data_IF_022372825650
#
_entry.id   IF_022372825650
#
_cell.length_a   1.000
_cell.length_b   1.000
_cell.length_c   1.000
_cell.angle_alpha   90.00
_cell.angle_beta   90.00
_cell.angle_gamma   90.00
#
_symmetry.space_group_name_H-M   'P 1'
#
loop_
_entity.id
_entity.type
_entity.pdbx_description
1 polymer ?
#
# COMPACT_ATOMS: atom_id res chain seq x y z
N UNK A 1 -2.43 17.06 -1.41
CA UNK A 1 -2.15 16.30 -2.43
C UNK A 1 -1.28 14.84 -2.30
N UNK A 2 -1.47 14.04 -1.82
CA UNK A 2 -2.11 12.40 -1.95
C UNK A 2 -1.09 11.57 -2.14
N UNK A 3 -0.65 10.90 -1.16
CA UNK A 3 -0.41 9.07 -1.68
C UNK A 3 -0.71 8.49 -2.62
N UNK A 4 -2.02 8.85 -2.48
CA UNK A 4 -3.14 7.98 -3.24
C UNK A 4 -3.90 8.27 -4.57
N UNK A 5 -3.82 8.86 -4.69
CA UNK A 5 -3.79 9.75 -6.18
C UNK A 5 -2.81 9.73 -6.83
N UNK A 6 -2.57 9.00 -7.77
CA UNK A 6 -1.69 8.90 -9.22
C UNK A 6 -2.48 9.60 -10.08
N UNK A 7 -2.01 10.53 -10.05
CA UNK A 7 -2.50 11.97 -11.02
C UNK A 7 -1.17 11.88 -12.21
N UNK A 8 -1.98 11.46 -13.40
CA UNK A 8 -0.59 11.20 -14.35
C UNK A 8 -0.63 13.19 -15.07
N UNK A 9 -1.47 13.80 -14.61
CA UNK A 9 -0.97 15.49 -15.04
C UNK A 9 -0.35 16.14 -14.61
N UNK A 10 1.26 15.67 -13.82
CA UNK A 10 2.33 16.41 -13.32
C UNK A 10 3.02 16.08 -14.73
N UNK A 11 3.00 15.51 -15.65
CA UNK A 11 4.01 15.35 -16.82
C UNK A 11 4.43 17.19 -17.50
N UNK A 12 4.57 18.17 -16.64
CA UNK A 12 4.65 19.40 -17.14
C UNK A 12 5.90 20.15 -17.04
N UNK A 13 6.54 20.02 -15.53
CA UNK A 13 7.16 20.65 -15.17
C UNK A 13 8.71 20.65 -14.47
N UNK A 14 8.30 19.13 -13.80
CA UNK A 14 9.78 18.85 -12.61
C UNK A 14 10.14 17.54 -13.06
N UNK A 15 10.94 17.33 -13.77
CA UNK A 15 12.30 16.59 -13.92
C UNK A 15 12.81 16.38 -12.36
N UNK A 16 12.79 15.87 -11.58
CA UNK A 16 13.53 15.85 -10.42
C UNK A 16 14.86 15.89 -11.11
N UNK A 17 15.90 16.93 -10.26
CA UNK A 17 17.34 17.05 -10.71
C UNK A 17 18.52 15.79 -10.52
N UNK A 18 17.56 14.49 -9.71
CA UNK A 18 18.24 13.39 -9.77
C UNK A 18 18.28 12.48 -10.69
N UNK A 19 17.00 12.91 -12.08
CA UNK A 19 17.34 12.47 -13.13
C UNK A 19 18.37 12.83 -14.27
N UNK A 20 19.16 14.11 -13.83
CA UNK A 20 19.66 14.84 -14.86
C UNK A 20 21.10 14.79 -14.47
N UNK A 21 21.38 14.11 -13.50
CA UNK A 21 22.89 13.27 -12.88
C UNK A 21 23.34 12.47 -13.30
N UNK A 22 23.91 12.27 -14.27
CA UNK A 22 25.10 11.05 -14.68
C UNK A 22 25.37 10.47 -13.23
N UNK A 23 25.21 8.94 -12.74
CA UNK A 23 25.94 8.45 -12.02
C UNK A 23 27.25 9.05 -11.70
N UNK A 24 27.81 9.23 -10.88
CA UNK A 24 28.97 9.30 -10.35
C UNK A 24 29.52 8.12 -9.94
N UNK A 25 30.57 7.69 -10.38
CA UNK A 25 31.53 6.22 -10.29
C UNK A 25 30.45 5.88 -8.64
N UNK A 26 30.30 4.24 -8.34
CA UNK A 26 30.06 3.62 -7.32
C UNK A 26 28.62 3.99 -6.59
N UNK A 27 27.61 5.17 -7.32
CA UNK A 27 26.06 5.08 -6.33
C UNK A 27 25.32 3.78 -7.56
N UNK A 28 24.93 2.55 -6.35
CA UNK A 28 23.96 2.46 -6.94
C UNK A 28 22.46 2.75 -7.40
N UNK A 29 22.38 3.00 -9.06
CA UNK A 29 21.23 3.42 -9.47
C UNK A 29 20.19 2.88 -9.05
N UNK A 30 19.17 3.66 -8.11
CA UNK A 30 18.35 3.38 -7.71
C UNK A 30 17.40 2.42 -8.72
N UNK A 31 16.86 1.24 -8.45
CA UNK A 31 16.09 0.12 -9.72
C UNK A 31 14.49 0.59 -10.14
N UNK A 32 14.82 1.57 -11.37
CA UNK A 32 13.76 2.57 -12.39
C UNK A 32 12.21 1.31 -11.80
N UNK A 33 11.65 1.46 -11.23
CA UNK A 33 10.10 0.33 -11.41
C UNK A 33 10.37 -0.85 -11.22
N UNK A 34 9.32 -1.54 -10.62
CA UNK A 34 9.27 -2.80 -11.02
C UNK A 34 9.03 -2.82 -12.29
N UNK A 35 9.72 -3.54 -13.08
CA UNK A 35 9.81 -3.75 -14.60
C UNK A 35 8.02 -4.30 -14.98
N UNK A 36 7.02 -3.30 -14.56
CA UNK A 36 5.69 -3.89 -14.38
C UNK A 36 5.06 -3.12 -15.82
N UNK A 37 3.99 -4.15 -15.73
CA UNK A 37 3.14 -3.44 -16.85
C UNK A 37 2.04 -2.36 -16.63
N UNK A 38 1.54 -1.62 -17.42
CA UNK A 38 0.93 -0.68 -17.19
C UNK A 38 -0.72 -1.27 -16.50
N UNK A 39 -1.26 -2.08 -16.93
CA UNK A 39 -2.12 -3.31 -15.99
C UNK A 39 -1.97 -3.18 -14.96
N UNK A 40 -0.81 -3.30 -13.74
CA UNK A 40 -0.17 -3.05 -12.82
C UNK A 40 -0.55 -1.71 -12.22
N UNK A 41 -0.47 -0.71 -12.58
CA UNK A 41 -0.69 0.61 -12.20
C UNK A 41 -2.18 1.12 -12.05
N UNK A 42 -2.77 0.21 -13.46
CA UNK A 42 -4.42 0.12 -13.28
C UNK A 42 -5.06 -0.81 -12.00
N UNK A 43 -4.07 -1.24 -11.67
CA UNK A 43 -4.96 -2.16 -10.28
C UNK A 43 -4.76 -1.67 -9.41
N UNK A 44 -3.67 -1.06 -9.20
CA UNK A 44 -3.64 -0.19 -7.93
C UNK A 44 -4.19 1.00 -8.10
N UNK A 45 -4.61 1.78 -8.74
CA UNK A 45 -5.80 2.79 -8.99
C UNK A 45 -7.29 1.93 -8.49
N UNK A 46 -6.97 1.00 -9.57
CA UNK A 46 -8.49 0.45 -9.37
C UNK A 46 -9.10 -0.20 -7.97
N UNK A 47 -8.11 -1.08 -7.35
CA UNK A 47 -8.20 -1.59 -6.19
C UNK A 47 -8.30 0.06 -5.18
N UNK A 48 -7.42 0.67 -5.09
CA UNK A 48 -7.76 2.02 -3.87
C UNK A 48 -9.15 2.97 -4.19
N UNK A 49 -9.67 3.26 -5.72
CA UNK A 49 -10.62 3.51 -5.91
C UNK A 49 -11.66 2.74 -5.19
N UNK A 50 -11.91 1.29 -5.39
CA UNK A 50 -13.06 0.95 -4.19
C UNK A 50 -12.65 0.59 -2.59
N UNK A 51 -11.73 0.66 -2.45
CA UNK A 51 -10.98 0.90 -1.02
C UNK A 51 -11.52 2.43 -0.60
N UNK A 52 -11.53 3.05 -1.05
CA UNK A 52 -12.12 4.18 -0.82
C UNK A 52 -13.56 4.56 -0.54
N UNK A 53 -14.60 3.35 -0.93
CA UNK A 53 -15.83 3.46 -0.41
C UNK A 53 -16.09 3.43 0.93
N UNK A 54 -17.08 4.19 1.11
CA UNK A 54 -17.82 3.85 2.91
C UNK A 54 -18.80 3.24 3.09
N UNK A 55 -19.14 3.14 2.09
CA UNK A 55 -20.71 2.57 1.45
C UNK A 55 -20.42 1.29 0.97
N UNK A 56 -21.53 0.02 1.04
CA UNK A 56 -21.90 -1.00 0.28
C UNK A 56 -21.90 -0.96 -1.00
N UNK A 57 -21.06 -2.06 -1.81
CA UNK A 57 -20.75 -2.06 -3.09
C UNK A 57 -21.77 -2.12 -3.31
N UNK A 58 -22.38 -1.32 -4.92
CA UNK A 58 -23.39 -1.18 -5.86
C UNK A 58 -23.16 -2.54 -6.93
N UNK A 59 -24.04 -2.52 -7.50
CA UNK A 59 -23.93 -4.35 -8.15
C UNK A 59 -22.98 -4.03 -9.59
N UNK A 60 -22.33 -3.06 -9.95
CA UNK A 60 -21.61 -2.72 -10.89
C UNK A 60 -20.41 -2.95 -10.58
N UNK A 61 -19.90 -1.78 -9.11
CA UNK A 61 -18.54 -2.17 -8.13
C UNK A 61 -18.45 -3.22 -8.31
N UNK A 62 -19.72 -4.49 -7.57
CA UNK A 62 -19.23 -5.66 -7.15
C UNK A 62 -18.68 -6.53 -8.63
N UNK A 63 -19.27 -5.68 -9.91
CA UNK A 63 -18.57 -6.86 -11.07
C UNK A 63 -17.05 -6.35 -11.08
N UNK A 64 -16.55 -5.04 -10.81
CA UNK A 64 -14.99 -4.92 -11.01
C UNK A 64 -14.63 -5.36 -9.84
N UNK A 65 -15.17 -5.90 -8.53
CA UNK A 65 -14.33 -6.31 -7.38
C UNK A 65 -13.91 -7.59 -7.97
N UNK A 66 -15.29 -8.85 -8.54
CA UNK A 66 -14.96 -9.93 -8.97
C UNK A 66 -13.94 -9.96 -9.94
N UNK A 67 -13.88 -9.02 -10.75
CA UNK A 67 -13.08 -8.70 -11.51
C UNK A 67 -11.08 -8.84 -11.40
N UNK A 68 -11.94 -7.81 -10.47
CA UNK A 68 -9.77 -7.38 -9.49
C UNK A 68 -9.58 -8.61 -9.03
N UNK A 69 -10.65 -9.15 -8.22
CA UNK A 69 -10.12 -9.92 -7.36
C UNK A 69 -9.13 -11.51 -8.27
N UNK A 70 -10.04 -11.71 -9.45
CA UNK A 70 -9.31 -12.63 -10.41
C UNK A 70 -8.29 -11.99 -10.82
N UNK A 71 -8.15 -10.87 -11.22
CA UNK A 71 -6.81 -10.13 -11.62
C UNK A 71 -5.35 -9.72 -11.14
N UNK A 72 -6.26 -10.22 -9.20
CA UNK A 72 -4.50 -9.78 -8.79
C UNK A 72 -4.63 -11.61 -8.30
N UNK A 73 -5.48 -12.35 -8.42
CA UNK A 73 -5.08 -13.54 -8.52
C UNK A 73 -4.57 -14.49 -9.43
N UNK A 74 -4.30 -13.91 -10.55
CA UNK A 74 -3.35 -13.92 -12.11
C UNK A 74 -2.23 -13.34 -11.86
N UNK A 75 -2.18 -11.57 -11.16
CA UNK A 75 -0.83 -11.25 -10.76
C UNK A 75 -0.03 -12.45 -10.14
N UNK A 76 -0.70 -12.81 -9.26
CA UNK A 76 0.15 -14.01 -7.83
C UNK A 76 0.31 -15.29 -8.79
N UNK A 77 -0.23 -15.72 -9.79
CA UNK A 77 0.23 -17.18 -10.34
C UNK A 77 0.94 -16.71 -11.47
N UNK A 78 0.96 -15.34 -12.12
CA UNK A 78 1.81 -14.99 -13.36
C UNK A 78 3.37 -15.03 -12.77
N UNK A 79 3.45 -14.06 -11.88
CA UNK A 79 4.82 -14.05 -11.03
C UNK A 79 5.11 -14.76 -10.07
N UNK A 80 5.87 -15.94 -10.73
CA UNK A 80 6.67 -17.07 -9.95
C UNK A 80 8.08 -16.06 -9.30
N UNK A 81 7.46 -15.52 -8.44
CA UNK A 81 8.57 -14.06 -7.99
C UNK A 81 9.13 -14.03 -6.62
N UNK A 82 10.56 -14.80 -6.94
CA UNK A 82 11.61 -14.22 -5.91
C UNK A 82 11.67 -12.37 -5.66
N UNK A 83 10.53 -11.38 -6.43
CA UNK A 83 10.91 -10.21 -6.21
C UNK A 83 9.84 -10.31 -4.58
N UNK A 84 10.67 -10.05 -3.27
CA UNK A 84 8.79 -9.74 -2.26
C UNK A 84 8.79 -8.17 -2.21
N UNK A 85 9.11 -6.99 -3.34
CA UNK A 85 8.22 -6.03 -3.03
C UNK A 85 6.84 -6.12 -3.95
N UNK A 86 6.78 -7.18 -4.61
CA UNK A 86 5.90 -7.15 -5.87
C UNK A 86 4.96 -8.50 -4.65
N UNK A 87 5.39 -9.36 -4.13
CA UNK A 87 4.82 -10.09 -3.06
C UNK A 87 3.86 -9.26 -1.92
N UNK A 88 4.89 -7.91 -1.48
CA UNK A 88 3.93 -7.01 -1.03
C UNK A 88 2.99 -6.55 -1.16
N UNK A 89 2.76 -6.11 -2.58
CA UNK A 89 1.91 -5.36 -3.20
C UNK A 89 0.98 -6.79 -3.58
N UNK A 90 0.63 -7.56 -3.52
CA UNK A 90 -0.42 -8.59 -3.77
C UNK A 90 -1.11 -8.91 -2.53
N UNK A 91 0.02 -8.61 -1.46
CA UNK A 91 -0.72 -8.85 0.20
C UNK A 91 -1.60 -7.43 0.19
N UNK A 92 -1.20 -6.42 -0.16
CA UNK A 92 -1.54 -5.03 -0.10
C UNK A 92 -3.27 -4.75 -0.66
N UNK A 93 -3.02 -5.15 -1.70
CA UNK A 93 -3.78 -5.68 -3.14
C UNK A 93 -4.95 -6.85 -2.50
N UNK A 94 -4.68 -7.86 -1.58
CA UNK A 94 -5.92 -8.83 -1.20
C UNK A 94 -6.57 -7.94 0.26
N UNK A 95 -5.65 -6.98 0.97
CA UNK A 95 -6.31 -6.82 2.33
C UNK A 95 -7.48 -5.34 1.31
N UNK A 96 -6.86 -4.66 0.80
CA UNK A 96 -7.85 -3.47 0.75
C UNK A 96 -9.31 -3.48 -0.35
N UNK A 97 -9.27 -5.15 -1.15
CA UNK A 97 -10.58 -5.73 -1.83
C UNK A 97 -11.27 -6.31 -0.42
N UNK A 98 -10.35 -6.71 0.52
CA UNK A 98 -11.19 -7.47 1.39
C UNK A 98 -11.91 -6.40 2.33
N UNK A 99 -11.65 -5.17 2.53
CA UNK A 99 -12.10 -3.87 3.28
C UNK A 99 -13.24 -4.28 2.82
N UNK A 100 -13.97 -3.87 1.51
CA UNK A 100 -14.88 -3.97 0.67
C UNK A 100 -15.40 -5.34 0.33
N UNK A 101 -14.74 -6.35 0.66
CA UNK A 101 -15.65 -7.85 0.25
C UNK A 101 -17.16 -7.91 0.92
N UNK A 102 -18.42 -8.17 -0.62
CA UNK A 102 -19.71 -7.90 -0.01
C UNK A 102 -19.68 -9.26 0.03
N UNK A 103 -19.06 -10.21 0.10
CA UNK A 103 -19.31 -11.52 0.12
C UNK A 103 -18.83 -12.63 2.04
N UNK A 104 -18.36 -11.88 2.49
CA UNK A 104 -17.92 -11.81 3.83
C UNK A 104 -18.41 -10.80 5.02
N UNK A 105 -18.65 -11.46 6.13
CA UNK A 105 -19.12 -10.66 7.10
C UNK A 105 -17.95 -9.68 7.96
N UNK A 106 -17.94 -8.36 8.28
CA UNK A 106 -16.71 -7.74 9.12
C UNK A 106 -16.36 -8.93 9.97
N UNK A 107 -16.40 -9.65 10.76
CA UNK A 107 -15.30 -10.98 11.55
C UNK A 107 -14.75 -11.57 10.71
N UNK A 108 -14.84 -12.19 9.77
CA UNK A 108 -14.66 -12.67 8.48
C UNK A 108 -12.94 -11.97 7.77
N UNK A 109 -13.22 -10.89 7.51
CA UNK A 109 -13.02 -9.94 6.45
C UNK A 109 -12.10 -9.73 7.59
N UNK A 110 -11.96 -9.52 9.10
CA UNK A 110 -11.09 -9.11 9.90
C UNK A 110 -9.81 -9.90 10.27
N UNK A 111 -10.29 -11.43 10.35
CA UNK A 111 -9.63 -12.31 10.65
C UNK A 111 -8.54 -12.73 9.14
N UNK A 112 -9.29 -12.59 8.23
CA UNK A 112 -8.46 -12.89 6.54
C UNK A 112 -7.42 -11.54 7.17
N UNK A 113 -7.72 -10.39 6.95
CA UNK A 113 -6.90 -8.95 6.83
C UNK A 113 -5.72 -9.56 7.68
N UNK A 114 -6.10 -9.98 9.20
CA UNK A 114 -5.14 -10.49 10.06
C UNK A 114 -3.67 -11.28 9.59
N UNK A 115 -4.31 -12.43 9.09
CA UNK A 115 -3.42 -13.29 7.92
C UNK A 115 -2.69 -13.03 6.98
N UNK A 116 -3.35 -11.98 6.14
CA UNK A 116 -2.46 -10.90 4.63
C UNK A 116 -1.57 -10.29 5.49
N UNK A 117 -1.77 -9.73 6.38
CA UNK A 117 -0.87 -8.61 7.23
C UNK A 117 0.14 -9.53 7.90
N UNK A 118 0.15 -10.24 8.65
CA UNK A 118 1.26 -11.26 9.45
C UNK A 118 1.99 -11.76 8.02
N UNK A 119 1.49 -12.37 7.25
CA UNK A 119 2.41 -12.47 6.05
C UNK A 119 3.00 -11.20 5.11
N UNK A 120 2.33 -10.17 5.26
CA UNK A 120 3.18 -9.02 4.53
C UNK A 120 4.11 -8.71 5.34
N UNK A 121 4.13 -8.69 7.18
CA UNK A 121 5.11 -8.06 7.85
C UNK A 121 6.39 -9.15 7.49
N UNK A 122 6.09 -10.46 7.51
CA UNK A 122 7.28 -11.09 7.25
C UNK A 122 8.18 -10.80 5.86
N UNK A 123 7.36 -10.68 4.92
CA UNK A 123 7.95 -9.96 3.64
C UNK A 123 8.58 -8.90 3.71
N UNK A 124 8.28 -7.93 4.12
CA UNK A 124 8.21 -6.33 4.83
C UNK A 124 9.94 -6.43 5.55
N UNK A 125 9.66 -7.34 6.20
CA UNK A 125 11.54 -7.68 7.25
C UNK A 125 12.39 -7.85 6.64
N UNK A 126 11.95 -8.96 5.56
CA UNK A 126 13.26 -9.19 4.19
C UNK A 126 13.49 -8.22 3.20
N UNK A 127 12.40 -6.94 3.19
CA UNK A 127 12.60 -6.25 1.93
C UNK A 127 13.09 -5.15 2.27
N UNK A 128 14.58 -4.57 1.44
CA UNK A 128 15.44 -3.76 1.58
C UNK A 128 15.03 -2.44 0.72
N UNK A 129 13.95 -1.61 1.73
CA UNK A 129 13.09 -0.69 0.62
C UNK A 129 14.23 0.37 0.51
N UNK A 130 15.23 0.35 0.61
CA UNK A 130 16.13 1.56 -0.17
C UNK A 130 16.70 1.37 -1.03
N UNK A 131 16.42 0.32 -1.82
CA UNK A 131 17.40 -0.34 -3.18
C UNK A 131 15.63 -0.18 -4.30
N UNK A 132 15.03 0.67 -3.60
CA UNK A 132 13.68 1.10 -4.63
C UNK A 132 13.19 2.14 -4.36
N UNK A 133 12.42 2.58 -5.69
CA UNK A 133 11.97 3.73 -5.35
C UNK A 133 11.06 4.33 -4.36
N UNK A 134 11.31 5.19 -3.47
CA UNK A 134 10.33 5.53 -2.71
C UNK A 134 9.32 5.73 -2.63
N UNK A 135 8.28 6.12 -4.10
CA UNK A 135 7.06 6.34 -3.91
C UNK A 135 6.46 5.09 -4.47
N UNK A 136 6.72 4.08 -5.10
CA UNK A 136 5.81 2.70 -5.19
C UNK A 136 6.36 2.02 -3.98
N UNK A 137 7.27 1.97 -3.57
CA UNK A 137 7.64 1.18 -2.17
C UNK A 137 6.47 1.76 -0.84
N UNK A 138 6.20 2.94 -0.82
CA UNK A 138 5.62 3.12 0.04
C UNK A 138 3.88 3.14 0.07
N UNK A 139 3.38 2.72 -0.88
CA UNK A 139 2.06 2.61 -0.77
C UNK A 139 1.33 1.05 0.10
N UNK A 140 2.45 0.07 -0.59
CA UNK A 140 2.14 -1.34 -0.32
C UNK A 140 2.35 -1.11 1.85
N UNK A 141 3.36 -0.54 1.77
CA UNK A 141 3.86 -0.24 3.73
C UNK A 141 2.44 0.55 4.50
N UNK A 142 2.41 1.25 3.59
CA UNK A 142 1.00 2.33 4.31
C UNK A 142 -0.30 1.64 4.60
N UNK A 143 -0.92 0.62 3.38
CA UNK A 143 -1.59 0.04 3.54
C UNK A 143 -1.20 -1.37 4.84
N UNK A 144 -0.54 -1.87 4.77
CA UNK A 144 -0.33 -2.77 6.31
C UNK A 144 0.15 -1.73 7.49
N UNK A 145 0.60 -0.83 7.47
CA UNK A 145 0.49 0.68 8.44
C UNK A 145 -0.73 0.57 8.90
N UNK A 146 -1.39 0.87 8.32
CA UNK A 146 -2.57 0.31 8.87
C UNK A 146 -3.59 -0.02 9.70
N UNK A 147 -3.41 -1.56 9.32
CA UNK A 147 -3.61 -2.62 10.17
C UNK A 147 -2.50 -2.87 10.97
N UNK A 148 -2.10 -1.80 10.86
CA UNK A 148 -0.83 -2.42 12.63
C UNK A 148 -1.71 -1.91 13.74
N UNK A 149 -2.17 -2.45 14.57
CA UNK A 149 -2.85 -2.47 15.97
C UNK A 149 -1.98 -2.77 16.89
N UNK A 150 -1.04 -3.38 16.72
CA UNK A 150 -0.23 -3.12 18.07
C UNK A 150 1.52 -2.28 18.21
N UNK A 151 1.34 -1.96 19.78
CA UNK A 151 2.82 -1.15 19.18
C UNK A 151 4.31 -1.86 18.56
N UNK A 152 4.56 -3.09 18.80
CA UNK A 152 5.23 -3.76 18.22
C UNK A 152 5.13 -3.69 16.56
N UNK A 153 4.09 -4.38 16.05
CA UNK A 153 4.02 -4.34 15.04
C UNK A 153 4.10 -2.62 14.36
N UNK A 154 3.47 -1.66 14.62
CA UNK A 154 3.75 -0.45 14.32
C UNK A 154 5.30 -0.05 14.22
N UNK A 155 5.76 -0.19 15.14
CA UNK A 155 7.15 -0.29 15.27
C UNK A 155 7.87 -0.47 14.52
N UNK A 156 7.58 -2.15 14.17
CA UNK A 156 8.19 -2.38 12.58
C UNK A 156 7.98 -1.63 11.56
N UNK A 157 6.56 -1.21 10.98
CA UNK A 157 6.78 0.01 10.10
C UNK A 157 7.04 1.50 10.02
N UNK A 158 7.20 1.71 11.35
CA UNK A 158 8.37 2.78 11.57
C UNK A 158 9.24 3.05 10.97
N UNK A 159 9.98 1.58 11.33
CA UNK A 159 11.20 1.49 11.07
C UNK A 159 11.82 1.19 10.02
N UNK A 160 10.68 1.03 8.85
CA UNK A 160 11.03 0.59 7.28
C UNK A 160 10.88 2.19 7.01
N UNK A 161 10.04 3.14 7.11
CA UNK A 161 10.22 4.44 6.47
C UNK A 161 10.65 5.38 7.20
N UNK A 162 11.21 5.29 8.76
CA UNK A 162 11.70 6.08 9.24
C UNK A 162 13.50 6.46 8.61
N UNK A 163 13.95 5.77 8.17
CA UNK A 163 15.18 6.37 7.23
C UNK A 163 14.49 7.40 6.58
N UNK A 164 13.87 7.30 5.38
CA UNK A 164 13.30 8.09 4.47
C UNK A 164 12.80 9.33 4.84
N UNK A 165 11.86 9.32 6.36
CA UNK A 165 11.33 10.30 6.93
C UNK A 165 12.50 11.47 7.40
N UNK A 166 13.69 10.72 7.85
CA UNK A 166 14.68 11.51 8.12
C UNK A 166 15.49 12.18 7.19
N UNK A 167 15.69 11.53 5.79
CA UNK A 167 16.10 11.92 4.77
C UNK A 167 15.29 13.04 4.25
N UNK A 168 14.23 13.86 4.96
CA UNK A 168 12.86 14.57 4.70
C UNK A 168 12.49 14.35 3.31
N UNK A 169 12.36 13.30 3.12
CA UNK A 169 11.33 12.71 1.45
C UNK A 169 9.98 13.16 2.02
N UNK A 170 9.60 13.99 1.55
CA UNK A 170 8.48 14.48 1.68
C UNK A 170 7.00 13.70 1.64
N UNK A 171 7.18 12.51 0.86
CA UNK A 171 6.20 11.34 1.03
C UNK A 171 6.12 10.59 2.03
N UNK A 172 7.42 9.99 2.80
CA UNK A 172 7.44 8.99 3.57
C UNK A 172 7.18 10.24 5.05
N UNK A 173 7.88 11.04 5.12
CA UNK A 173 7.26 12.00 6.63
C UNK A 173 6.11 11.88 6.32
N UNK A 174 5.11 12.52 5.41
CA UNK A 174 3.50 12.60 5.51
C UNK A 174 2.91 11.42 5.62
N UNK A 175 3.63 10.10 5.57
CA UNK A 175 3.40 8.62 5.43
C UNK A 175 2.89 8.29 7.26
N UNK A 176 4.21 8.59 7.41
CA UNK A 176 4.49 8.55 9.02
C UNK A 176 3.18 9.41 10.00
N UNK A 177 3.54 10.56 9.87
CA UNK A 177 2.27 11.65 10.21
C UNK A 177 0.67 10.68 9.67
N UNK A 178 0.35 10.47 8.78
CA UNK A 178 -0.63 9.61 8.63
C UNK A 178 -1.41 8.72 9.32
N UNK A 179 -0.13 7.64 9.51
CA UNK A 179 0.21 6.27 10.06
C UNK A 179 0.28 6.61 12.01
N UNK A 180 0.67 8.01 12.33
CA UNK A 180 0.45 8.15 13.61
C UNK A 180 -0.86 8.57 14.17
N UNK A 181 -1.63 9.99 13.13
CA UNK A 181 -2.66 9.59 13.68
C UNK A 181 -3.82 8.81 13.32
N UNK A 182 -3.91 7.50 12.51
CA UNK A 182 -4.51 6.87 12.28
C UNK A 182 -4.53 6.04 13.92
N UNK A 183 -3.04 5.61 14.27
CA UNK A 183 -3.35 4.94 15.27
C UNK A 183 -3.64 5.40 16.57
N UNK A 184 -3.67 7.07 16.50
CA UNK A 184 -4.37 7.63 17.54
C UNK A 184 -5.75 7.58 17.61
N UNK A 185 -6.65 6.99 16.90
CA UNK A 185 -7.50 7.20 16.61
C UNK A 185 -8.41 6.52 17.82
N UNK A 186 -9.54 7.27 18.25
CA UNK A 186 -10.36 6.13 19.52
C UNK A 186 -10.24 5.16 19.21
N UNK A 187 -10.68 4.12 19.62
CA UNK A 187 -10.72 2.58 19.61
C UNK A 187 -11.95 2.01 19.54
N UNK A 188 -12.87 1.68 18.88
CA UNK A 188 -13.59 0.92 18.95
C UNK A 188 -14.05 -0.40 18.78
N UNK A 189 -14.61 -1.51 18.77
CA UNK A 189 -14.61 -2.89 19.08
C UNK A 189 -13.83 -3.36 18.60
N UNK A 190 -13.21 -4.23 18.50
CA UNK A 190 -11.92 -4.86 18.42
C UNK A 190 -11.95 -5.84 17.37
N UNK A 191 -13.34 -5.87 16.60
CA UNK A 191 -13.79 -6.80 15.50
C UNK A 191 -13.59 -5.70 14.37
N UNK A 192 -14.14 -4.84 14.57
CA UNK A 192 -13.97 -4.03 13.06
C UNK A 192 -12.74 -2.83 12.94
N UNK A 193 -11.61 -2.69 14.11
CA UNK A 193 -10.67 -1.65 14.37
C UNK A 193 -9.98 -1.41 12.65
N UNK A 194 -9.58 -2.68 12.47
CA UNK A 194 -8.57 -2.87 11.34
C UNK A 194 -9.49 -2.33 10.11
N UNK A 195 -11.21 -3.13 9.76
CA UNK A 195 -11.70 -2.14 8.64
C UNK A 195 -11.62 -0.71 8.87
N UNK A 196 -12.17 -0.11 9.93
CA UNK A 196 -12.24 1.17 10.34
C UNK A 196 -10.99 2.06 9.81
N UNK A 197 -9.72 1.14 10.77
CA UNK A 197 -8.18 2.30 10.14
C UNK A 197 -7.64 2.62 8.57
N UNK A 198 -8.34 1.56 8.22
CA UNK A 198 -7.77 0.93 6.75
C UNK A 198 -8.93 2.08 5.82
N UNK A 199 -10.13 2.34 6.23
CA UNK A 199 -10.86 3.58 6.08
C UNK A 199 -10.41 4.98 6.06
N UNK A 200 -9.71 5.02 7.26
CA UNK A 200 -8.99 6.00 7.57
C UNK A 200 -7.75 6.44 6.47
N UNK A 201 -7.58 5.37 6.64
CA UNK A 201 -6.24 5.54 5.55
C UNK A 201 -6.35 5.99 4.15
N UNK A 202 -7.50 5.75 3.75
CA UNK A 202 -8.79 5.85 2.47
C UNK A 202 -9.40 7.19 2.53
N UNK A 203 -9.23 7.73 3.27
CA UNK A 203 -9.96 9.18 3.27
C UNK A 203 -9.20 10.38 3.24
N UNK A 204 -9.35 11.23 2.31
CA UNK A 204 -8.78 12.52 2.16
C UNK A 204 -8.58 13.70 3.24
N UNK A 205 -7.55 13.83 3.98
CA UNK A 205 -7.63 14.86 4.36
C UNK A 205 -7.26 16.16 4.07
#
# INVERSE_FOLDING_TARGET
MMLLNPSLDVMGDNIPRHLACAPSDGQAVPRPVLDESYPFFFMVASVTRLARLSRDLDQEERQIWTRLQSDVQQYERTDDTDDPVKRLYSRAFRILLLKGDPMQNAAQRTSDIKVLFHEGLVILETVDLQNYLLSYSLWPVAVLGAVAVSESKQHTIINKIDPWARLRRGQAVRLQERLMSIWASPRETTDILVLQQLQLLMECS
#
